data_IF_055786701261
#
_entry.id   IF_055786701261
#
_cell.length_a   1.000
_cell.length_b   1.000
_cell.length_c   1.000
_cell.angle_alpha   90.00
_cell.angle_beta   90.00
_cell.angle_gamma   90.00
#
_symmetry.space_group_name_H-M   'P 1'
#
loop_
_entity.id
_entity.type
_entity.pdbx_description
1 polymer ?
#
# COMPACT_ATOMS: atom_id res chain seq x y z
N UNK A 1 -10.92 -9.98 -17.22
CA UNK A 1 -10.34 -8.93 -16.76
C UNK A 1 -8.73 -9.20 -18.12
N UNK A 2 -8.71 -7.15 -18.12
CA UNK A 2 -7.19 -7.52 -18.27
C UNK A 2 -6.65 -6.85 -17.20
N UNK A 3 -5.70 -7.30 -16.57
CA UNK A 3 -5.11 -7.58 -15.42
C UNK A 3 -4.43 -5.75 -15.04
N UNK A 4 -3.40 -5.77 -17.03
CA UNK A 4 -3.00 -3.95 -17.13
C UNK A 4 -3.73 -2.91 -17.20
N UNK A 5 -5.06 -3.37 -17.62
CA UNK A 5 -6.13 -1.94 -17.47
C UNK A 5 -6.36 -1.63 -15.94
N UNK A 6 -6.34 -2.72 -15.45
CA UNK A 6 -7.04 -2.87 -13.73
C UNK A 6 -5.58 -1.75 -13.15
N UNK A 7 -4.46 -2.66 -13.47
CA UNK A 7 -3.30 -2.21 -12.87
C UNK A 7 -3.25 -0.34 -13.09
N UNK A 8 -3.33 0.06 -14.61
CA UNK A 8 -3.48 1.36 -15.32
C UNK A 8 -4.48 2.15 -14.47
N UNK A 9 -5.70 1.59 -14.12
CA UNK A 9 -7.02 2.44 -13.66
C UNK A 9 -6.38 2.78 -12.18
N UNK A 10 -5.74 1.75 -11.27
CA UNK A 10 -5.12 1.95 -9.80
C UNK A 10 -4.11 2.79 -9.90
N UNK A 11 -2.91 2.92 -10.87
CA UNK A 11 -2.10 3.94 -10.99
C UNK A 11 -2.94 5.14 -10.72
N UNK A 12 -4.09 5.28 -11.65
CA UNK A 12 -4.72 6.83 -12.04
C UNK A 12 -5.23 7.07 -11.01
N UNK A 13 -6.12 6.87 -9.86
CA UNK A 13 -6.27 6.31 -8.57
C UNK A 13 -5.35 6.69 -7.71
N UNK A 14 -4.53 6.36 -7.64
CA UNK A 14 -3.46 7.00 -6.64
C UNK A 14 -3.29 8.44 -6.69
N UNK A 15 -2.93 8.94 -8.48
CA UNK A 15 -2.90 9.90 -8.71
C UNK A 15 -4.29 11.01 -9.09
N UNK A 16 -5.34 10.90 -8.95
CA UNK A 16 -6.12 11.49 -8.81
C UNK A 16 -6.55 12.66 -8.15
N UNK A 17 -5.94 12.80 -7.23
CA UNK A 17 -5.83 13.80 -6.24
C UNK A 17 -3.78 13.87 -6.07
N UNK A 18 -3.58 15.26 -6.22
CA UNK A 18 -2.33 15.00 -5.62
C UNK A 18 -1.73 15.44 -4.04
N UNK A 19 -0.66 14.70 -3.86
CA UNK A 19 0.00 14.83 -1.96
C UNK A 19 -0.35 15.79 -1.42
N UNK A 20 -0.04 17.57 -2.66
CA UNK A 20 -0.50 18.63 -2.08
C UNK A 20 -1.78 19.10 -1.66
N UNK A 21 -2.81 18.55 -2.20
CA UNK A 21 -4.48 18.92 -2.36
C UNK A 21 -4.97 19.74 -1.35
N UNK A 22 -4.42 19.37 -0.36
CA UNK A 22 -4.77 20.57 1.10
C UNK A 22 -4.31 22.09 1.05
N UNK A 23 -3.04 22.02 0.47
CA UNK A 23 -2.78 23.21 0.16
C UNK A 23 -3.45 24.10 -1.21
N UNK A 24 -3.37 23.47 -1.96
CA UNK A 24 -4.24 23.47 -3.14
C UNK A 24 -5.73 24.37 -3.04
N UNK A 25 -6.57 23.77 -1.87
CA UNK A 25 -7.55 24.43 -2.18
C UNK A 25 -7.39 25.40 -0.99
N UNK A 26 -6.18 25.37 -0.05
CA UNK A 26 -5.72 26.73 0.90
C UNK A 26 -5.58 27.99 -0.30
N UNK A 27 -5.02 27.67 -0.65
CA UNK A 27 -4.47 28.83 -2.24
C UNK A 27 -4.84 29.22 -3.41
N UNK A 28 -6.32 27.98 -3.63
CA UNK A 28 -7.43 27.96 -4.19
C UNK A 28 -7.10 27.92 -5.89
N UNK A 29 -5.86 27.15 -5.66
CA UNK A 29 -5.84 26.52 -7.10
C UNK A 29 -6.45 24.80 -7.43
N UNK A 30 -6.65 24.94 -8.58
CA UNK A 30 -6.74 23.48 -9.30
C UNK A 30 -6.12 22.24 -9.00
N UNK A 31 -6.63 21.85 -8.21
CA UNK A 31 -6.28 20.60 -7.65
C UNK A 31 -6.37 19.29 -8.76
N UNK A 32 -7.36 19.32 -9.82
CA UNK A 32 -7.05 18.38 -10.57
C UNK A 32 -6.49 18.37 -11.70
N UNK A 33 -5.88 20.00 -11.80
CA UNK A 33 -4.51 20.31 -12.87
C UNK A 33 -3.35 20.20 -12.23
N UNK A 34 -3.66 20.16 -11.01
CA UNK A 34 -2.02 19.65 -9.99
C UNK A 34 -1.85 18.28 -10.22
N UNK A 35 -2.92 17.84 -9.81
CA UNK A 35 -3.21 16.02 -9.85
C UNK A 35 -2.05 15.73 -11.27
N UNK A 36 -2.76 16.26 -12.47
CA UNK A 36 -2.17 15.49 -13.86
C UNK A 36 -0.77 16.19 -14.43
N UNK A 37 -0.30 17.26 -13.42
CA UNK A 37 1.16 17.82 -13.60
C UNK A 37 1.97 16.79 -12.94
N UNK A 38 1.75 16.26 -11.79
CA UNK A 38 2.61 15.44 -10.53
C UNK A 38 2.28 13.97 -11.52
N UNK A 39 1.38 13.52 -12.07
CA UNK A 39 1.01 12.21 -12.29
C UNK A 39 2.13 12.34 -14.00
N UNK A 40 2.45 13.29 -14.34
CA UNK A 40 3.09 13.76 -15.91
C UNK A 40 4.59 13.67 -15.69
N UNK A 41 4.72 14.23 -14.40
CA UNK A 41 6.30 14.43 -13.88
C UNK A 41 6.88 12.76 -13.68
N UNK A 42 5.41 12.31 -12.71
CA UNK A 42 6.38 10.79 -11.95
C UNK A 42 6.11 9.44 -12.91
N UNK A 43 5.44 9.96 -14.27
CA UNK A 43 4.94 8.28 -15.14
C UNK A 43 5.54 8.94 -16.04
N UNK A 44 5.44 9.61 -16.67
CA UNK A 44 6.37 10.16 -17.84
C UNK A 44 7.52 9.10 -18.62
N UNK A 45 7.14 8.10 -19.66
CA UNK A 45 8.48 7.25 -20.23
C UNK A 45 8.38 5.89 -19.27
N UNK A 46 7.59 5.63 -18.75
CA UNK A 46 7.36 4.95 -17.20
C UNK A 46 6.07 3.66 -18.37
N UNK A 47 6.59 2.62 -17.94
CA UNK A 47 5.54 1.62 -17.94
C UNK A 47 3.81 2.13 -17.58
N UNK A 48 3.76 2.51 -16.89
CA UNK A 48 2.57 3.22 -16.09
C UNK A 48 1.93 4.67 -17.42
N UNK A 49 2.57 5.14 -17.87
CA UNK A 49 2.23 6.42 -19.07
C UNK A 49 1.13 6.72 -19.05
N UNK A 50 0.65 5.60 -19.56
CA UNK A 50 -1.31 5.67 -19.94
C UNK A 50 -2.13 5.93 -18.60
N UNK A 51 -1.73 5.75 -17.56
CA UNK A 51 -2.61 5.97 -16.52
C UNK A 51 -2.78 7.66 -16.31
N UNK A 52 -2.21 8.62 -17.05
CA UNK A 52 -2.29 10.09 -17.07
C UNK A 52 -3.46 10.04 -17.60
N UNK A 53 -3.99 9.61 -18.67
CA UNK A 53 -5.21 9.43 -19.76
C UNK A 53 -6.09 9.15 -18.92
N UNK A 54 -6.32 8.37 -17.68
CA UNK A 54 -7.37 7.73 -17.19
C UNK A 54 -8.17 8.07 -16.07
N UNK A 55 -6.63 9.19 -15.39
CA UNK A 55 -7.34 9.74 -14.43
C UNK A 55 -8.98 10.58 -14.31
N UNK A 56 -9.49 10.67 -15.28
CA UNK A 56 -10.38 11.33 -15.61
C UNK A 56 -11.78 10.37 -15.42
N UNK A 57 -11.47 9.05 -15.90
CA UNK A 57 -11.83 7.80 -15.99
C UNK A 57 -13.24 7.51 -15.06
N UNK A 58 -14.06 7.25 -15.47
CA UNK A 58 -15.49 7.41 -14.92
C UNK A 58 -15.31 6.04 -14.12
N UNK A 59 -14.76 5.03 -14.35
CA UNK A 59 -14.02 3.89 -13.21
C UNK A 59 -13.13 4.49 -12.23
N UNK A 60 -12.39 5.19 -12.17
CA UNK A 60 -11.70 5.63 -11.32
C UNK A 60 -12.82 6.77 -10.36
N UNK A 61 -13.70 7.26 -10.80
CA UNK A 61 -14.27 8.41 -10.07
C UNK A 61 -15.23 7.31 -9.29
N UNK A 62 -16.24 6.40 -9.74
CA UNK A 62 -16.51 5.47 -9.15
C UNK A 62 -16.01 4.90 -7.70
N UNK A 63 -15.21 4.44 -8.40
CA UNK A 63 -13.83 3.97 -6.88
C UNK A 63 -13.73 5.09 -5.75
N UNK A 64 -13.20 6.54 -6.43
CA UNK A 64 -12.93 7.15 -5.35
C UNK A 64 -14.79 7.80 -4.26
N UNK A 65 -16.07 7.77 -4.85
CA UNK A 65 -17.16 7.69 -4.50
C UNK A 65 -17.03 6.35 -3.33
N UNK A 66 -16.52 5.12 -3.78
CA UNK A 66 -17.12 4.24 -3.02
C UNK A 66 -16.19 4.50 -1.83
N UNK A 67 -14.65 4.57 -1.63
CA UNK A 67 -13.75 5.08 -0.97
C UNK A 67 -14.12 5.83 0.19
N UNK A 68 -14.63 7.09 -0.16
CA UNK A 68 -15.10 8.02 0.17
C UNK A 68 -16.49 8.12 0.65
N UNK A 69 -17.39 7.03 0.88
CA UNK A 69 -18.54 6.50 0.83
C UNK A 69 -19.33 6.99 2.44
N UNK A 70 -18.29 6.62 3.17
CA UNK A 70 -18.72 6.55 4.51
C UNK A 70 -18.69 8.18 5.15
N UNK A 71 -17.34 8.71 4.35
CA UNK A 71 -17.51 10.50 4.66
C UNK A 71 -18.27 11.34 4.14
N UNK A 72 -19.09 11.07 3.09
CA UNK A 72 -20.00 11.27 2.13
C UNK A 72 -21.19 11.40 3.40
N UNK A 73 -21.59 10.07 3.48
CA UNK A 73 -22.29 9.62 4.33
C UNK A 73 -23.11 9.96 5.76
N UNK A 74 -21.91 10.66 6.17
CA UNK A 74 -21.55 11.21 7.59
C UNK A 74 -21.89 12.91 7.49
N UNK A 75 -20.80 13.13 5.84
CA UNK A 75 -21.32 14.88 5.73
C UNK A 75 -22.62 15.15 5.27
N UNK A 76 -23.39 14.01 4.71
CA UNK A 76 -24.48 14.75 3.78
C UNK A 76 -25.88 14.35 4.92
N UNK A 77 -25.67 13.68 6.40
CA UNK A 77 -26.03 13.75 7.45
C UNK A 77 -25.88 15.28 8.47
N UNK A 78 -25.16 15.64 8.48
CA UNK A 78 -24.57 16.78 8.89
C UNK A 78 -24.92 18.12 7.61
N UNK A 79 -25.00 18.03 6.56
CA UNK A 79 -25.10 19.37 5.50
C UNK A 79 -25.95 19.36 4.58
N UNK A 80 -26.45 18.09 4.32
CA UNK A 80 -27.28 17.89 3.08
C UNK A 80 -26.96 17.93 2.03
N UNK A 81 -27.76 18.13 0.89
CA UNK A 81 -27.20 17.97 -0.57
C UNK A 81 -26.29 19.33 -0.79
N UNK A 82 -25.90 20.33 0.12
CA UNK A 82 -24.98 21.44 -0.01
C UNK A 82 -23.96 21.41 -0.05
N UNK A 83 -23.29 21.37 -1.49
CA UNK A 83 -21.65 21.11 -1.66
C UNK A 83 -21.06 22.56 -1.36
N UNK A 84 -20.23 22.38 -0.84
CA UNK A 84 -18.91 23.69 -0.17
C UNK A 84 -19.63 24.69 0.35
N UNK A 85 -20.79 23.46 1.91
CA UNK A 85 -20.56 23.72 2.86
C UNK A 85 -19.41 23.68 3.77
N UNK A 86 -19.42 24.73 4.90
CA UNK A 86 -18.32 24.26 6.25
C UNK A 86 -17.02 24.46 5.22
N UNK A 87 -16.02 25.52 4.50
CA UNK A 87 -14.97 25.91 4.47
C UNK A 87 -13.81 25.97 5.02
N UNK A 88 -13.48 24.37 5.62
CA UNK A 88 -12.02 24.92 6.82
C UNK A 88 -10.82 25.53 5.59
N UNK A 89 -10.86 26.62 6.31
CA UNK A 89 -9.16 26.77 5.61
C UNK A 89 -7.78 26.18 6.35
N UNK A 90 -8.05 26.21 8.05
CA UNK A 90 -7.05 25.30 8.64
C UNK A 90 -7.01 24.18 8.05
N UNK A 91 -5.36 23.80 7.96
CA UNK A 91 -5.09 22.49 7.23
C UNK A 91 -4.53 21.45 8.73
N UNK A 92 -5.41 20.65 8.68
CA UNK A 92 -5.40 19.87 10.49
C UNK A 92 -5.44 18.41 10.29
N UNK A 93 -5.12 17.47 11.01
CA UNK A 93 -5.57 15.98 10.79
C UNK A 93 -5.75 15.67 12.03
N UNK A 94 -7.15 14.97 12.47
CA UNK A 94 -7.64 14.24 13.74
C UNK A 94 -7.52 12.89 13.53
N UNK A 95 -7.03 12.65 14.57
CA UNK A 95 -6.96 11.07 15.07
C UNK A 95 -8.37 10.28 14.62
N UNK A 96 -8.47 9.51 13.49
CA UNK A 96 -9.44 8.94 13.65
C UNK A 96 -10.43 7.57 14.87
N UNK A 97 -9.64 7.52 15.70
CA UNK A 97 -10.14 6.80 16.94
C UNK A 97 -10.41 7.48 18.18
N UNK A 98 -9.44 8.79 18.08
CA UNK A 98 -9.84 9.75 19.34
C UNK A 98 -9.97 11.20 18.69
N UNK A 99 -11.32 11.67 17.76
CA UNK A 99 -11.11 13.06 16.97
C UNK A 99 -10.98 14.51 18.38
N UNK A 100 -10.63 14.01 19.11
CA UNK A 100 -10.60 15.29 20.51
C UNK A 100 -8.80 15.66 20.60
N UNK A 101 -8.02 14.59 19.67
CA UNK A 101 -6.56 14.51 19.45
C UNK A 101 -6.45 15.31 17.89
N UNK A 102 -5.91 16.79 18.05
CA UNK A 102 -5.87 16.77 16.30
C UNK A 102 -4.60 17.73 16.60
N UNK A 103 -3.64 17.53 15.26
CA UNK A 103 -2.35 18.26 14.64
C UNK A 103 -2.98 19.39 13.76
N UNK A 104 -2.20 20.51 14.07
CA UNK A 104 -2.23 21.49 12.92
C UNK A 104 -0.86 21.70 11.89
N UNK A 105 -1.11 21.67 11.34
CA UNK A 105 -0.30 21.69 10.09
C UNK A 105 0.12 22.85 9.57
N UNK A 106 1.24 24.05 9.64
CA UNK A 106 1.35 25.61 9.21
C UNK A 106 2.38 25.33 8.25
N UNK A 107 2.41 24.40 8.03
CA UNK A 107 3.93 24.16 7.01
C UNK A 107 3.93 24.70 5.44
N UNK A 108 3.92 25.98 5.36
CA UNK A 108 4.08 25.83 3.43
C UNK A 108 4.49 25.17 2.55
N UNK A 109 3.80 24.44 2.20
CA UNK A 109 4.71 23.47 1.18
C UNK A 109 5.25 23.91 -0.50
N UNK A 110 5.99 23.89 -0.74
CA UNK A 110 5.96 24.40 -1.97
C UNK A 110 6.63 23.21 -3.02
N UNK A 111 6.07 23.96 -4.30
CA UNK A 111 5.61 23.10 -5.48
C UNK A 111 6.68 22.17 -5.68
N UNK A 112 8.05 22.93 -5.75
CA UNK A 112 9.30 22.65 -5.86
C UNK A 112 9.61 21.08 -5.61
N UNK A 113 9.46 21.00 -4.01
CA UNK A 113 9.88 20.04 -3.65
C UNK A 113 8.65 18.74 -3.46
N UNK A 114 7.47 19.00 -3.92
CA UNK A 114 6.45 17.79 -4.31
C UNK A 114 6.88 17.33 -5.76
N UNK A 115 7.06 18.33 -6.76
CA UNK A 115 7.89 17.79 -8.05
C UNK A 115 8.99 17.30 -7.34
N UNK A 116 9.79 17.36 -7.20
CA UNK A 116 10.86 17.05 -6.68
C UNK A 116 11.31 15.53 -6.17
N UNK A 117 10.01 15.17 -5.07
CA UNK A 117 9.66 13.58 -5.38
C UNK A 117 8.86 13.06 -6.17
N UNK A 118 8.07 13.52 -7.04
CA UNK A 118 7.65 13.36 -8.22
C UNK A 118 8.82 12.35 -9.37
N UNK A 119 9.94 13.71 -9.40
CA UNK A 119 10.99 13.18 -10.56
C UNK A 119 11.94 11.59 -10.11
N UNK A 120 12.14 12.00 -8.52
CA UNK A 120 12.54 10.72 -7.91
C UNK A 120 11.72 9.38 -7.81
N UNK A 121 10.63 9.41 -7.88
CA UNK A 121 9.75 8.39 -8.22
C UNK A 121 9.84 7.93 -9.25
N UNK A 122 10.03 8.84 -10.79
CA UNK A 122 10.23 8.78 -12.09
C UNK A 122 11.43 7.97 -12.30
N UNK A 123 12.83 8.11 -11.51
CA UNK A 123 13.77 7.63 -11.82
C UNK A 123 13.55 6.22 -11.62
N UNK A 124 13.20 5.89 -10.56
CA UNK A 124 12.93 4.52 -9.98
C UNK A 124 12.10 3.92 -11.18
N UNK A 125 10.85 4.40 -11.25
CA UNK A 125 9.99 3.32 -12.19
C UNK A 125 10.22 3.39 -13.86
N UNK A 126 11.24 4.46 -14.52
CA UNK A 126 11.57 3.85 -15.81
C UNK A 126 12.68 2.92 -15.34
N UNK A 127 13.05 2.58 -14.57
CA UNK A 127 13.82 0.97 -14.65
C UNK A 127 13.30 -0.25 -14.35
N UNK A 128 11.86 0.27 -14.11
CA UNK A 128 11.04 -1.36 -14.29
C UNK A 128 10.38 -1.29 -15.86
N UNK A 129 10.18 -3.21 -15.91
CA UNK A 129 10.41 -3.63 -17.61
C UNK A 129 8.72 -3.57 -17.46
N UNK A 130 7.98 -3.46 -17.03
CA UNK A 130 6.08 -4.17 -17.20
C UNK A 130 5.50 -3.04 -16.05
N UNK A 131 4.13 -3.37 -16.73
CA UNK A 131 2.95 -2.43 -15.97
C UNK A 131 2.87 -3.19 -14.07
N UNK A 132 2.95 -4.15 -14.05
CA UNK A 132 2.88 -5.19 -12.86
C UNK A 132 3.76 -4.30 -11.86
N UNK A 133 5.58 -4.73 -11.89
CA UNK A 133 6.62 -4.32 -11.29
C UNK A 133 6.52 -2.70 -10.94
N UNK A 134 6.47 -1.93 -12.23
CA UNK A 134 6.41 -0.46 -12.32
C UNK A 134 5.16 0.00 -11.06
N UNK A 135 4.07 -0.71 -10.79
CA UNK A 135 3.19 -0.36 -10.00
C UNK A 135 3.36 -0.94 -8.60
N UNK A 136 3.87 -1.99 -8.24
CA UNK A 136 4.19 -2.71 -7.24
C UNK A 136 5.21 -1.62 -6.75
N UNK A 137 6.57 -1.21 -7.23
CA UNK A 137 7.00 -0.11 -7.08
C UNK A 137 6.90 1.41 -7.04
N UNK A 138 5.75 1.79 -7.53
CA UNK A 138 4.87 3.10 -6.92
C UNK A 138 3.99 2.53 -5.75
N UNK A 139 3.28 1.44 -5.79
CA UNK A 139 3.19 1.61 -4.23
C UNK A 139 3.11 1.40 -2.87
N UNK A 140 4.84 0.98 -3.11
CA UNK A 140 5.59 0.76 -1.86
C UNK A 140 5.94 2.25 -1.94
N UNK A 141 6.62 3.36 -3.20
CA UNK A 141 8.00 4.17 -2.90
C UNK A 141 7.11 5.44 -3.41
N UNK A 142 5.71 5.82 -3.18
CA UNK A 142 4.84 6.91 -3.34
C UNK A 142 5.16 7.71 -1.86
N UNK A 143 4.84 7.31 -1.20
CA UNK A 143 4.11 7.72 -0.26
C UNK A 143 5.99 7.61 0.77
N UNK A 144 5.92 6.76 0.81
CA UNK A 144 7.77 6.26 1.44
C UNK A 144 8.66 7.67 1.35
N UNK A 145 9.11 7.72 -0.29
CA UNK A 145 9.74 8.88 -0.58
C UNK A 145 9.35 10.37 0.07
N UNK A 146 7.97 10.63 0.19
CA UNK A 146 7.19 11.47 0.26
C UNK A 146 7.51 12.12 2.13
N UNK A 147 7.72 10.59 2.95
CA UNK A 147 8.34 10.68 4.15
C UNK A 147 9.61 10.70 4.19
N UNK A 148 10.03 10.14 3.37
CA UNK A 148 11.81 9.94 3.58
C UNK A 148 12.53 11.80 3.00
N UNK A 149 11.51 12.33 2.79
CA UNK A 149 11.85 13.88 1.84
C UNK A 149 11.61 14.70 3.50
N UNK A 150 10.54 14.39 4.11
CA UNK A 150 9.94 15.16 5.15
C UNK A 150 9.28 16.28 4.95
N UNK A 151 8.41 15.62 3.80
CA UNK A 151 7.11 16.81 3.94
C UNK A 151 5.88 16.22 4.39
N UNK A 152 5.05 17.01 5.11
CA UNK A 152 3.67 17.27 5.67
C UNK A 152 2.92 16.09 4.98
N UNK A 153 2.27 15.66 5.39
CA UNK A 153 0.46 15.33 4.57
C UNK A 153 -0.64 15.65 5.34
N UNK A 154 -1.38 16.07 4.23
CA UNK A 154 -2.26 16.70 4.85
C UNK A 154 -3.79 15.69 4.66
N UNK A 155 -4.93 16.38 4.96
CA UNK A 155 -6.21 15.72 4.94
C UNK A 155 -6.59 15.21 3.89
N UNK A 156 -7.59 14.17 3.46
CA UNK A 156 -7.64 14.32 1.98
C UNK A 156 -8.95 15.16 1.78
N UNK A 157 -10.01 15.15 2.63
CA UNK A 157 -10.85 16.24 2.90
C UNK A 157 -10.66 16.98 4.30
N UNK A 158 -10.55 18.68 3.83
CA UNK A 158 -10.43 19.58 5.09
C UNK A 158 -11.58 19.39 6.11
N UNK A 159 -13.06 19.12 5.54
CA UNK A 159 -14.20 19.07 6.59
C UNK A 159 -14.33 18.25 7.10
N UNK A 160 -13.82 16.75 7.15
CA UNK A 160 -13.40 15.78 7.70
C UNK A 160 -11.83 15.07 7.57
N UNK A 161 -11.13 15.92 8.56
CA UNK A 161 -9.76 15.43 8.69
C UNK A 161 -9.14 14.48 9.57
N UNK A 162 -10.45 13.44 9.52
CA UNK A 162 -9.65 11.83 10.00
C UNK A 162 -8.18 11.27 9.32
N UNK A 163 -8.47 11.42 8.31
CA UNK A 163 -7.41 10.40 7.41
C UNK A 163 -6.71 11.40 6.54
N UNK A 164 -5.50 10.74 6.29
CA UNK A 164 -4.67 11.52 5.52
C UNK A 164 -4.81 11.32 3.92
N UNK A 165 -4.44 12.21 3.12
CA UNK A 165 -4.58 12.07 1.72
C UNK A 165 -3.84 10.67 0.64
N UNK A 166 -2.74 10.14 1.57
CA UNK A 166 -2.45 8.58 1.01
C UNK A 166 -3.02 7.81 1.45
N UNK A 167 -3.92 8.27 2.63
CA UNK A 167 -4.84 6.70 3.19
C UNK A 167 -6.14 6.68 2.15
N UNK A 168 -6.62 7.58 1.73
CA UNK A 168 -7.51 8.14 0.52
C UNK A 168 -7.12 7.58 -0.31
N UNK A 169 -5.70 7.77 -1.24
CA UNK A 169 -5.59 7.23 -2.83
C UNK A 169 -5.50 5.86 -2.79
N UNK A 170 -4.70 5.71 -1.34
CA UNK A 170 -4.45 3.62 -1.51
C UNK A 170 -6.11 3.35 -1.25
N UNK A 171 -7.18 4.12 -0.38
CA UNK A 171 -8.17 3.45 -0.33
C UNK A 171 -8.93 3.21 -1.61
N UNK A 172 -8.79 4.32 -2.35
CA UNK A 172 -9.19 4.64 -3.97
C UNK A 172 -8.78 3.20 -4.35
N UNK A 173 -7.41 3.39 -4.95
CA UNK A 173 -6.81 2.00 -5.37
C UNK A 173 -7.36 0.87 -5.16
N UNK A 174 -7.51 0.56 -3.76
CA UNK A 174 -7.97 -0.69 -3.72
C UNK A 174 -9.61 -0.81 -4.17
N UNK A 175 -10.65 -0.16 -3.85
CA UNK A 175 -11.58 0.22 -4.16
C UNK A 175 -11.86 -0.57 -5.39
N UNK A 176 -11.20 -0.24 -6.49
CA UNK A 176 -11.13 -0.82 -7.79
C UNK A 176 -10.95 -2.01 -7.68
N UNK A 177 -10.41 -2.95 -6.56
CA UNK A 177 -10.59 -4.56 -6.97
C UNK A 177 -12.72 -4.69 -6.72
N UNK A 178 -13.08 -3.81 -6.60
CA UNK A 178 -14.55 -4.23 -6.19
C UNK A 178 -15.65 -3.23 -7.46
N UNK A 179 -14.81 -1.98 -7.64
CA UNK A 179 -15.48 -1.32 -8.38
C UNK A 179 -15.54 -1.40 -10.24
N UNK A 180 -14.23 -2.26 -10.12
CA UNK A 180 -13.94 -2.42 -11.41
C UNK A 180 -15.13 -3.48 -12.64
N UNK A 181 -15.34 -3.75 -11.70
CA UNK A 181 -16.28 -5.22 -12.28
C UNK A 181 -18.04 -5.47 -11.50
N UNK A 182 -18.14 -4.28 -10.95
CA UNK A 182 -19.46 -3.60 -10.00
C UNK A 182 -19.08 -4.96 -9.01
N UNK A 183 -18.84 -5.50 -8.50
CA UNK A 183 -18.63 -7.05 -8.00
C UNK A 183 -17.27 -7.26 -7.61
N UNK A 184 -17.12 -7.92 -5.94
CA UNK A 184 -15.70 -7.98 -6.00
C UNK A 184 -15.85 -9.55 -4.68
N UNK A 185 -14.69 -9.69 -4.38
CA UNK A 185 -14.48 -10.88 -2.96
C UNK A 185 -13.91 -10.16 -1.94
N UNK A 186 -14.77 -10.20 -0.68
CA UNK A 186 -13.90 -10.35 0.69
C UNK A 186 -13.44 -11.31 0.81
N UNK A 187 -11.93 -11.79 1.31
CA UNK A 187 -11.17 -13.25 1.76
C UNK A 187 -10.95 -12.62 3.45
N UNK A 188 -11.52 -13.40 3.73
CA UNK A 188 -10.94 -13.14 5.33
C UNK A 188 -9.78 -14.68 5.52
N UNK A 189 -8.66 -14.74 5.89
CA UNK A 189 -7.87 -15.82 6.30
C UNK A 189 -7.53 -15.97 7.83
N UNK A 190 -7.69 -16.83 8.22
CA UNK A 190 -7.61 -17.35 9.84
C UNK A 190 -6.58 -18.61 9.97
N UNK A 191 -5.04 -18.69 10.36
CA UNK A 191 -4.56 -19.76 10.64
C UNK A 191 -4.76 -20.58 11.91
N UNK A 192 -5.61 -21.28 12.40
CA UNK A 192 -5.91 -21.78 13.18
C UNK A 192 -4.88 -22.04 14.39
N UNK A 193 -4.79 -22.14 15.71
CA UNK A 193 -3.66 -22.78 16.47
C UNK A 193 -2.59 -22.16 16.76
N UNK A 194 -2.62 -20.98 16.08
CA UNK A 194 -1.18 -19.89 16.36
C UNK A 194 -0.40 -20.02 17.62
N UNK A 195 -1.09 -19.71 18.43
CA UNK A 195 -1.07 -19.69 20.13
C UNK A 195 -0.45 -20.73 20.78
N UNK A 196 -1.09 -22.10 20.49
CA UNK A 196 -0.72 -23.66 20.80
C UNK A 196 0.82 -24.08 19.73
N UNK A 197 0.80 -23.71 18.90
CA UNK A 197 2.17 -23.94 18.22
C UNK A 197 3.11 -23.00 18.36
N UNK A 198 3.01 -21.53 18.19
CA UNK A 198 4.39 -20.68 19.44
C UNK A 198 4.59 -21.17 20.52
N UNK A 199 3.13 -21.82 21.35
CA UNK A 199 3.56 -22.59 22.73
C UNK A 199 4.19 -23.78 23.06
N UNK A 200 4.72 -24.21 21.81
CA UNK A 200 5.62 -25.48 21.81
C UNK A 200 6.92 -25.37 22.25
N UNK A 201 7.61 -24.18 21.76
CA UNK A 201 8.95 -23.46 22.31
C UNK A 201 9.77 -23.79 23.18
N UNK A 202 10.51 -24.24 23.13
CA UNK A 202 11.47 -24.31 24.33
C UNK A 202 12.71 -24.22 24.66
N UNK A 203 13.36 -23.07 23.86
CA UNK A 203 14.41 -22.00 23.71
C UNK A 203 13.24 -20.50 22.67
N UNK A 204 14.36 -19.31 23.09
CA UNK A 204 13.81 -18.12 22.61
C UNK A 204 14.23 -18.39 21.01
N UNK A 205 14.98 -19.11 20.50
CA UNK A 205 14.87 -19.20 19.38
C UNK A 205 13.72 -20.03 18.45
N UNK A 206 13.27 -21.17 18.92
CA UNK A 206 12.06 -21.86 19.18
C UNK A 206 11.17 -20.52 19.13
N UNK A 207 10.56 -20.33 19.84
CA UNK A 207 10.02 -19.16 19.88
C UNK A 207 9.98 -18.10 18.64
N UNK A 208 10.93 -17.27 18.38
CA UNK A 208 10.71 -16.66 17.17
C UNK A 208 10.77 -17.32 16.17
N UNK A 209 11.22 -18.09 15.84
CA UNK A 209 11.34 -19.57 14.56
C UNK A 209 9.83 -19.64 13.84
N UNK A 210 8.93 -19.85 15.41
CA UNK A 210 7.36 -20.38 15.17
C UNK A 210 6.76 -19.37 14.90
N UNK A 211 6.77 -18.02 15.68
CA UNK A 211 6.21 -16.48 15.16
C UNK A 211 6.77 -16.92 13.95
N UNK A 212 7.66 -16.65 12.96
CA UNK A 212 7.80 -16.10 12.20
C UNK A 212 7.76 -17.48 10.70
N UNK A 213 7.99 -18.47 11.34
CA UNK A 213 7.13 -19.06 10.46
C UNK A 213 5.38 -18.88 9.96
N UNK A 214 5.15 -18.54 10.97
CA UNK A 214 3.32 -18.18 10.59
C UNK A 214 3.59 -17.07 10.44
N UNK A 215 4.18 -16.15 10.18
CA UNK A 215 4.21 -14.73 9.27
C UNK A 215 4.66 -14.77 7.84
N UNK A 216 5.55 -15.58 7.64
CA UNK A 216 6.58 -15.75 7.03
C UNK A 216 5.55 -16.86 5.31
N UNK A 217 4.67 -18.14 6.15
CA UNK A 217 3.64 -19.11 5.71
C UNK A 217 2.46 -17.90 5.22
N UNK A 218 1.99 -17.42 6.20
CA UNK A 218 0.62 -16.89 5.43
C UNK A 218 1.34 -15.17 4.17
N UNK A 219 2.33 -14.79 4.44
CA UNK A 219 2.49 -13.68 3.48
C UNK A 219 3.07 -14.44 2.33
N UNK A 220 3.16 -15.60 2.16
CA UNK A 220 3.93 -16.84 1.41
C UNK A 220 2.82 -16.77 0.94
N UNK A 221 1.70 -17.05 0.89
CA UNK A 221 0.33 -17.69 0.96
C UNK A 221 -0.16 -16.85 -0.42
N UNK A 222 -0.16 -15.49 0.00
CA UNK A 222 -0.73 -14.46 -0.77
C UNK A 222 -0.24 -14.12 -1.33
N UNK A 223 1.53 -14.16 -1.76
CA UNK A 223 2.29 -13.33 -2.99
C UNK A 223 1.43 -13.49 -4.20
N UNK A 224 0.81 -14.83 -4.62
CA UNK A 224 0.60 -14.86 -6.01
C UNK A 224 -0.54 -13.95 -6.11
N UNK A 225 -1.64 -13.60 -5.34
CA UNK A 225 -2.50 -12.78 -5.31
C UNK A 225 -2.25 -11.37 -5.00
N UNK A 226 -0.92 -10.87 -4.56
CA UNK A 226 -0.74 -9.67 -5.01
C UNK A 226 0.16 -8.77 -5.81
N UNK A 227 0.31 -10.03 -7.14
CA UNK A 227 0.35 -9.85 -8.51
C UNK A 227 -0.84 -8.98 -9.20
N UNK A 228 -1.82 -8.93 -8.49
CA UNK A 228 -2.77 -7.74 -9.03
C UNK A 228 -2.80 -6.48 -8.33
N UNK A 229 -1.91 -6.20 -7.43
CA UNK A 229 -1.76 -4.93 -7.07
C UNK A 229 -1.25 -5.36 -5.25
N UNK A 230 -0.26 -4.62 -4.71
CA UNK A 230 -0.60 -4.82 -2.98
C UNK A 230 -1.60 -4.37 -2.58
N UNK A 231 -2.25 -3.46 -3.42
CA UNK A 231 -4.19 -3.23 -2.85
C UNK A 231 -5.06 -4.07 -2.64
N UNK A 232 -4.88 -5.62 -2.97
CA UNK A 232 -5.68 -5.80 -2.63
C UNK A 232 -5.14 -6.88 -1.07
N UNK A 233 -4.47 -6.35 -0.49
CA UNK A 233 -4.29 -6.90 1.02
C UNK A 233 -4.40 -5.59 1.76
N UNK A 234 -5.88 -5.83 2.17
CA UNK A 234 -6.63 -4.77 2.99
C UNK A 234 -5.65 -4.96 4.47
N UNK A 235 -5.78 -6.01 5.40
CA UNK A 235 -5.00 -5.95 6.25
C UNK A 235 -4.37 -7.23 6.62
N UNK A 236 -3.26 -7.14 6.95
CA UNK A 236 -1.93 -5.96 7.31
C UNK A 236 -1.70 -5.69 5.61
N UNK A 237 -2.13 -4.00 5.66
CA UNK A 237 -1.49 -3.26 4.51
C UNK A 237 -0.27 -3.67 4.23
N UNK A 238 -0.02 -3.67 3.04
CA UNK A 238 1.31 -3.74 2.62
C UNK A 238 1.93 -2.40 2.57
N UNK A 239 1.38 -1.93 2.60
CA UNK A 239 2.23 0.26 3.39
C UNK A 239 3.30 -0.21 4.92
N UNK A 240 4.42 0.06 4.56
CA UNK A 240 5.61 -0.09 5.73
C UNK A 240 5.12 -1.25 6.08
N UNK A 241 5.16 -2.35 5.40
CA UNK A 241 5.53 -3.86 6.01
C UNK A 241 6.53 -4.44 5.43
N UNK A 242 7.36 -4.73 6.26
CA UNK A 242 9.13 -5.42 6.23
C UNK A 242 8.78 -6.33 5.50
N UNK A 243 7.74 -7.06 4.98
CA UNK A 243 7.88 -8.97 4.21
C UNK A 243 7.50 -7.99 2.51
N UNK A 244 6.69 -7.38 2.61
CA UNK A 244 6.65 -6.31 1.25
C UNK A 244 7.63 -5.59 0.82
N UNK A 245 8.64 -4.82 1.97
CA UNK A 245 9.42 -4.11 1.15
C UNK A 245 10.51 -5.04 0.63
N UNK A 246 11.03 -6.34 1.64
CA UNK A 246 12.04 -7.54 0.81
C UNK A 246 11.74 -8.07 -0.38
N UNK A 247 10.11 -8.06 -0.53
CA UNK A 247 9.86 -9.07 -1.68
C UNK A 247 10.17 -7.82 -3.04
N UNK A 248 9.60 -6.49 -3.02
CA UNK A 248 10.02 -5.18 -3.50
C UNK A 248 11.40 -5.06 -4.10
N UNK A 249 12.47 -4.96 -3.01
CA UNK A 249 13.35 -4.68 -3.59
C UNK A 249 14.25 -6.01 -3.72
N UNK A 250 13.80 -7.28 -3.65
CA UNK A 250 14.00 -8.20 -4.51
C UNK A 250 13.66 -8.21 -6.40
N UNK A 251 12.13 -7.91 -5.96
CA UNK A 251 11.52 -7.46 -7.64
C UNK A 251 11.76 -6.85 -8.31
N UNK A 252 11.95 -5.44 -7.98
CA UNK A 252 12.77 -4.25 -8.94
C UNK A 252 14.24 -3.91 -8.13
N UNK A 253 15.24 -4.15 -9.03
CA UNK A 253 16.61 -3.67 -8.66
C UNK A 253 16.66 -2.30 -8.40
N UNK A 254 15.77 -1.40 -8.88
CA UNK A 254 15.94 0.01 -8.74
C UNK A 254 15.99 0.45 -6.95
N UNK A 255 14.45 -0.42 -6.84
CA UNK A 255 14.14 0.39 -5.22
C UNK A 255 15.35 -0.20 -4.32
N UNK A 256 15.64 -1.76 -3.95
CA UNK A 256 17.16 -2.07 -3.51
C UNK A 256 17.98 -0.68 -3.65
N UNK A 257 18.08 -0.37 -4.47
CA UNK A 257 19.41 0.94 -4.48
C UNK A 257 18.76 2.49 -3.99
N UNK A 258 17.05 2.70 -3.75
CA UNK A 258 16.78 3.75 -3.27
C UNK A 258 17.19 3.56 -1.47
N UNK A 259 16.66 2.08 -1.26
CA UNK A 259 16.54 1.86 0.21
C UNK A 259 17.15 1.48 1.10
N UNK A 260 18.57 1.92 0.03
CA UNK A 260 19.76 1.72 1.00
C UNK A 260 20.07 3.22 1.48
N UNK A 261 19.16 4.06 0.61
CA UNK A 261 19.47 5.70 0.92
C UNK A 261 18.79 6.61 1.58
N UNK A 262 18.14 5.97 1.84
CA UNK A 262 16.62 6.25 2.73
C UNK A 262 17.63 6.45 4.38
N UNK A 263 17.04 7.49 5.04
CA UNK A 263 17.00 7.78 6.39
C UNK A 263 17.18 6.45 6.96
N UNK A 264 18.09 6.48 7.95
CA UNK A 264 18.26 5.02 8.88
C UNK A 264 16.79 4.50 9.86
N UNK A 265 16.31 5.97 10.27
CA UNK A 265 14.86 5.62 10.87
C UNK A 265 13.84 4.58 10.23
N UNK A 266 13.63 4.88 8.89
CA UNK A 266 13.21 4.64 8.30
C UNK A 266 13.09 3.11 7.80
N UNK A 267 14.59 2.66 7.94
CA UNK A 267 15.64 1.73 7.17
C UNK A 267 15.03 0.14 8.40
N UNK A 268 15.53 0.61 9.39
CA UNK A 268 15.64 0.10 10.60
C UNK A 268 13.94 -0.33 10.63
N UNK A 269 12.78 0.52 10.09
CA UNK A 269 11.34 -0.43 10.30
C UNK A 269 10.98 -0.89 9.14
N UNK A 270 11.78 -0.95 7.78
CA UNK A 270 11.46 -1.27 6.61
C UNK A 270 11.94 -2.88 6.20
N UNK A 271 13.25 -2.67 6.08
CA UNK A 271 14.25 -3.91 5.55
C UNK A 271 15.62 -2.78 6.19
N UNK A 272 15.91 -3.76 7.60
CA UNK A 272 17.60 -3.65 7.85
C UNK A 272 18.48 -4.71 6.90
N UNK A 273 20.25 -4.13 6.85
CA UNK A 273 20.51 -4.85 5.97
C UNK A 273 20.60 -6.59 5.31
N UNK A 274 19.67 -7.00 6.06
CA UNK A 274 19.04 -8.52 6.43
C UNK A 274 18.77 -8.69 4.52
N UNK A 275 19.17 -10.25 4.32
CA UNK A 275 18.49 -10.88 3.31
C UNK A 275 16.83 -11.50 3.16
N UNK A 276 16.05 -10.89 4.59
CA UNK A 276 14.83 -11.41 5.08
C UNK A 276 14.39 -10.38 5.78
N UNK A 277 13.15 -10.43 6.26
CA UNK A 277 12.65 -9.26 7.56
C UNK A 277 12.91 -10.18 8.81
N UNK A 278 13.57 -9.24 10.01
CA UNK A 278 13.62 -10.34 11.18
C UNK A 278 12.59 -10.35 12.02
N UNK A 279 11.59 -9.63 11.86
CA UNK A 279 10.06 -9.53 12.77
C UNK A 279 9.33 -10.36 12.34
N UNK A 280 8.22 -10.77 12.98
CA UNK A 280 7.38 -11.69 12.68
C UNK A 280 5.56 -10.81 12.86
N UNK A 281 5.75 -9.27 11.78
CA UNK A 281 5.19 -8.41 11.82
C UNK A 281 3.43 -8.67 10.85
N UNK A 282 3.47 -9.94 10.10
CA UNK A 282 2.61 -10.46 9.40
C UNK A 282 1.45 -11.26 10.61
N UNK A 283 0.13 -11.05 10.92
CA UNK A 283 -0.34 -12.30 12.40
C UNK A 283 -0.73 -13.35 11.54
N UNK A 284 -1.12 -14.06 12.43
CA UNK A 284 -2.02 -15.32 12.12
C UNK A 284 -3.08 -15.16 11.19
N UNK A 285 -3.82 -13.61 10.83
CA UNK A 285 -4.91 -13.44 9.96
C UNK A 285 -4.55 -12.62 8.73
N UNK A 286 -5.32 -12.90 7.80
CA UNK A 286 -5.06 -11.76 7.17
C UNK A 286 -6.61 -11.51 6.20
N UNK A 287 -6.69 -10.32 5.70
CA UNK A 287 -8.03 -9.74 4.90
C UNK A 287 -7.73 -9.12 3.35
N UNK A 288 -8.34 -9.76 2.50
CA UNK A 288 -8.25 -9.58 1.03
C UNK A 288 -9.09 -8.74 0.53
N UNK A 289 -9.19 -8.05 -0.78
CA UNK A 289 -9.88 -7.62 -1.32
C UNK A 289 -9.69 -7.74 -2.98
N UNK A 290 -10.89 -8.76 -3.60
CA UNK A 290 -9.97 -9.14 -5.00
C UNK A 290 -10.76 -8.76 -5.56
N UNK A 291 -10.70 -8.82 -7.13
CA UNK A 291 -12.12 -9.22 -8.54
C UNK A 291 -12.52 -10.43 -8.50
N UNK A 292 -13.87 -10.12 -9.02
CA UNK A 292 -14.42 -10.94 -9.01
C UNK A 292 -14.05 -12.23 -9.91
N UNK A 293 -13.51 -11.94 -10.55
CA UNK A 293 -13.06 -12.67 -11.59
C UNK A 293 -12.11 -13.94 -11.31
N UNK A 294 -11.43 -13.75 -9.87
CA UNK A 294 -10.97 -14.24 -9.52
C UNK A 294 -11.61 -15.47 -8.64
N UNK A 295 -12.15 -16.10 -9.27
CA UNK A 295 -13.49 -16.84 -9.03
C UNK A 295 -13.68 -18.31 -7.85
N UNK A 296 -12.34 -18.40 -7.25
CA UNK A 296 -11.39 -19.53 -6.76
C UNK A 296 -10.91 -19.32 -5.84
N UNK A 297 -10.59 -18.08 -4.97
CA UNK A 297 -10.14 -17.70 -4.09
C UNK A 297 -10.03 -18.54 -3.16
N UNK A 298 -10.62 -19.00 -2.94
CA UNK A 298 -10.37 -20.04 -1.38
C UNK A 298 -9.68 -21.32 -1.77
N UNK A 299 -10.21 -22.12 -2.80
CA UNK A 299 -8.71 -23.38 -2.95
C UNK A 299 -8.01 -22.95 -3.62
N UNK A 300 -7.53 -21.75 -4.06
CA UNK A 300 -6.45 -21.31 -4.29
C UNK A 300 -5.40 -20.71 -3.15
N UNK A 301 -6.50 -20.26 -2.15
CA UNK A 301 -5.69 -19.94 -0.82
C UNK A 301 -5.14 -21.32 -0.32
N UNK A 302 -6.20 -22.47 -0.08
CA UNK A 302 -5.50 -23.65 0.92
C UNK A 302 -4.27 -24.35 0.14
N UNK A 303 -4.73 -24.62 -1.34
CA UNK A 303 -3.36 -24.96 -2.39
C UNK A 303 -2.52 -24.28 -2.31
N UNK A 304 -2.48 -23.34 -2.35
CA UNK A 304 -0.96 -22.17 -2.03
C UNK A 304 -0.64 -22.32 -0.96
N UNK A 305 -1.39 -22.03 0.57
CA UNK A 305 -0.40 -22.61 1.64
C UNK A 305 0.01 -23.81 1.68
N UNK A 306 -0.49 -25.20 1.33
CA UNK A 306 -0.04 -26.32 1.20
C UNK A 306 1.31 -26.38 0.95
N UNK A 307 1.52 -26.14 -0.96
CA UNK A 307 2.35 -26.22 -1.56
C UNK A 307 3.68 -25.29 -0.66
N UNK A 308 3.53 -23.97 -0.21
CA UNK A 308 4.45 -23.15 0.32
C UNK A 308 5.16 -23.99 1.85
N UNK A 309 4.13 -24.52 2.54
CA UNK A 309 4.28 -25.39 3.85
C UNK A 309 5.29 -26.74 2.96
N UNK A 310 4.87 -27.26 2.40
CA UNK A 310 5.79 -28.86 1.42
C UNK A 310 6.94 -28.12 1.14
N UNK A 311 7.18 -26.93 0.30
CA UNK A 311 7.64 -26.26 -0.13
C UNK A 311 9.47 -25.86 0.86
N UNK A 312 9.16 -25.26 1.96
CA UNK A 312 9.46 -24.98 3.52
C UNK A 312 10.05 -25.91 3.98
N UNK A 313 9.46 -27.53 4.06
CA UNK A 313 9.93 -28.47 4.64
C UNK A 313 10.98 -29.25 3.97
N UNK A 314 10.80 -29.28 2.23
CA UNK A 314 11.45 -30.18 1.42
C UNK A 314 12.79 -29.07 1.71
N UNK A 315 12.61 -28.09 1.58
CA UNK A 315 14.26 -27.13 1.45
C UNK A 315 14.91 -27.26 2.90
N UNK A 316 14.16 -27.52 4.44
CA UNK A 316 14.86 -27.74 5.09
C UNK A 316 15.46 -28.98 5.26
N UNK A 317 14.32 -30.35 4.68
CA UNK A 317 15.59 -31.70 4.55
C UNK A 317 16.14 -31.86 3.60
N UNK A 318 16.30 -30.71 2.35
CA UNK A 318 17.84 -31.01 1.41
C UNK A 318 18.87 -29.80 1.86
N UNK A 319 18.54 -29.29 3.40
CA UNK A 319 19.88 -28.62 3.95
C UNK A 319 20.84 -29.66 4.17
N UNK A 320 22.24 -30.02 3.40
CA UNK A 320 22.90 -30.93 4.06
C UNK A 320 23.83 -30.39 5.42
N UNK A 321 23.11 -30.02 6.56
CA UNK A 321 23.57 -29.70 7.80
C UNK A 321 24.32 -30.89 8.04
N UNK A 322 25.72 -30.99 8.04
CA UNK A 322 26.45 -31.55 9.16
C UNK A 322 26.34 -31.61 10.41
N UNK A 323 25.35 -32.31 11.21
CA UNK A 323 25.13 -31.90 12.44
C UNK A 323 26.69 -32.24 13.09
N UNK A 324 26.97 -30.58 13.28
CA UNK A 324 28.27 -30.46 13.94
C UNK A 324 27.96 -30.62 15.52
N UNK A 325 28.36 -32.12 15.78
CA UNK A 325 28.13 -32.53 17.04
C UNK A 325 28.77 -31.67 18.50
N UNK A 326 29.00 -30.35 18.11
CA UNK A 326 28.81 -29.40 19.42
C UNK A 326 28.03 -28.32 19.48
N UNK A 327 27.07 -28.33 20.34
CA UNK A 327 25.99 -28.07 21.05
C UNK A 327 25.95 -28.29 22.45
#
# INVERSE_FOLDING_TARGET
MDSSELILLKTAALFHDPPDKAWCLVRREDHEERAEELARIALAGTPLSEAVEMLSDERVRNADRFAASVDRVLLGKLIGSRGGAFPERSIKLKNPINPKIEHSIQVDLRKDEVEGVMKKLNEVLKSTKNVKDAYFALYGLYELMWIDKGLPSGPADTRMPTHTIFDHLYATATALNVTYEGEGLLLHIDIAGVQEFIAQSRKLRDLWASSYIVSALLWSTVLDLIEYGPDVVLTPSCRFNPFFYCDLANRVRGVASHLKNIKEEIKEILCEDFSFPRFAVVPGTMTLILPSSISDAENFIEDSFRKKWEKFCESIMGLDISLSEDL
#
